data_IF_004686326397
#
_entry.id   IF_004686326397
#
_cell.length_a   1.000
_cell.length_b   1.000
_cell.length_c   1.000
_cell.angle_alpha   90.00
_cell.angle_beta   90.00
_cell.angle_gamma   90.00
#
_symmetry.space_group_name_H-M   'P 1'
#
loop_
_entity.id
_entity.type
_entity.pdbx_description
1 polymer ?
#
# COMPACT_ATOMS: atom_id res chain seq x y z
N UNK A 1 -8.98 7.39 40.97
CA UNK A 1 -8.36 6.21 40.18
C UNK A 1 -8.48 5.27 40.50
N UNK A 2 -9.67 4.01 40.96
CA UNK A 2 -10.17 2.77 40.82
C UNK A 2 -10.17 2.67 39.18
N UNK A 3 -10.98 3.76 38.63
CA UNK A 3 -11.38 3.46 37.25
C UNK A 3 -10.21 3.11 35.88
N UNK A 4 -8.69 3.64 36.25
CA UNK A 4 -7.50 3.15 35.94
C UNK A 4 -7.21 2.06 36.38
N UNK A 5 -7.46 1.98 37.47
CA UNK A 5 -7.04 0.10 37.79
C UNK A 5 -7.64 -0.79 37.15
N UNK A 6 -9.24 -0.49 37.31
CA UNK A 6 -9.76 -1.31 36.69
C UNK A 6 -9.40 -1.41 35.28
N UNK A 7 -9.03 -0.60 34.49
CA UNK A 7 -8.87 -0.75 32.67
C UNK A 7 -7.59 -1.24 32.54
N UNK A 8 -6.74 -0.97 33.54
CA UNK A 8 -5.13 -1.58 33.62
C UNK A 8 -5.94 -3.11 33.96
N UNK A 9 -6.44 -3.83 35.08
CA UNK A 9 -6.99 -5.20 35.14
C UNK A 9 -7.10 -6.12 34.21
N UNK A 10 -8.02 -5.22 33.48
CA UNK A 10 -8.95 -5.64 32.49
C UNK A 10 -8.49 -6.07 30.88
N UNK A 11 -7.44 -4.97 30.95
CA UNK A 11 -6.23 -5.43 29.45
C UNK A 11 -5.67 -6.28 29.81
N UNK A 12 -5.00 -6.46 31.29
CA UNK A 12 -4.10 -7.59 31.39
C UNK A 12 -4.52 -9.10 31.44
N UNK A 13 -5.90 -9.41 31.71
CA UNK A 13 -6.70 -10.49 31.62
C UNK A 13 -7.02 -10.54 30.20
N UNK A 14 -7.48 -9.64 28.98
CA UNK A 14 -7.50 -9.64 27.68
C UNK A 14 -6.07 -9.93 27.20
N UNK A 15 -5.27 -9.48 27.72
CA UNK A 15 -3.38 -9.97 26.74
C UNK A 15 -3.31 -11.56 27.38
N UNK A 16 -3.56 -11.86 28.83
CA UNK A 16 -3.16 -12.94 29.39
C UNK A 16 -4.07 -14.20 28.59
N UNK A 17 -5.47 -14.13 28.37
CA UNK A 17 -6.21 -14.39 27.58
C UNK A 17 -5.96 -14.94 25.97
N UNK A 18 -5.65 -13.45 25.02
CA UNK A 18 -6.25 -13.77 23.67
C UNK A 18 -4.56 -12.80 22.79
N UNK A 19 -3.53 -12.93 23.82
CA UNK A 19 -1.98 -12.66 23.31
C UNK A 19 -2.04 -14.17 22.47
N UNK A 20 -1.59 -13.16 20.85
CA UNK A 20 -0.32 -14.43 19.89
C UNK A 20 0.85 -13.78 19.78
N UNK A 21 1.36 -14.73 19.06
CA UNK A 21 2.46 -14.28 18.79
C UNK A 21 2.62 -13.25 18.00
N UNK A 22 3.49 -12.74 18.22
CA UNK A 22 4.18 -11.13 16.97
C UNK A 22 4.07 -11.72 16.11
N UNK A 23 2.94 -11.33 15.01
CA UNK A 23 3.45 -11.42 13.76
C UNK A 23 4.19 -10.14 12.84
N UNK A 24 5.55 -10.93 12.47
CA UNK A 24 6.65 -10.06 12.73
C UNK A 24 6.27 -8.80 11.56
N UNK A 25 5.73 -7.64 12.02
CA UNK A 25 5.21 -6.91 10.96
C UNK A 25 6.57 -6.24 10.12
N UNK A 26 5.57 -6.64 8.69
CA UNK A 26 6.68 -5.52 7.67
C UNK A 26 7.57 -4.52 8.64
N UNK A 27 8.96 -4.36 8.71
CA UNK A 27 10.00 -3.38 8.58
C UNK A 27 9.26 -3.02 6.93
N UNK A 28 8.11 -2.13 7.27
CA UNK A 28 7.64 -0.83 6.41
C UNK A 28 9.40 0.08 6.02
N UNK A 29 10.16 -0.41 5.05
CA UNK A 29 10.78 0.80 4.29
C UNK A 29 10.24 1.85 4.20
N UNK A 30 9.87 2.79 4.69
CA UNK A 30 9.05 4.01 3.76
C UNK A 30 10.57 4.36 2.44
N UNK A 31 9.64 3.92 1.58
CA UNK A 31 9.73 4.86 0.24
C UNK A 31 9.57 5.84 -0.07
N UNK A 32 10.56 7.11 -0.17
CA UNK A 32 10.53 8.47 -0.58
C UNK A 32 9.96 8.50 -1.99
N UNK A 33 8.44 8.81 -2.46
CA UNK A 33 7.72 8.64 -3.28
C UNK A 33 8.00 10.53 -4.20
N UNK A 34 8.27 9.77 -5.10
CA UNK A 34 8.68 10.55 -6.71
C UNK A 34 7.38 11.35 -7.21
N UNK A 35 6.72 12.34 -6.38
CA UNK A 35 5.51 12.93 -7.14
C UNK A 35 6.09 13.98 -8.37
N UNK A 36 5.22 13.49 -9.18
CA UNK A 36 5.14 13.87 -10.74
C UNK A 36 3.80 14.68 -11.16
N UNK A 37 2.96 14.66 -10.42
CA UNK A 37 1.76 15.62 -10.41
C UNK A 37 1.06 15.05 -9.25
N UNK A 38 -0.53 16.56 -9.63
CA UNK A 38 -1.12 16.56 -8.42
C UNK A 38 -2.42 15.18 -8.34
N UNK A 39 -2.66 14.24 -6.91
CA UNK A 39 -2.92 12.91 -7.17
C UNK A 39 -4.79 13.24 -7.73
N UNK A 40 -5.17 14.78 -7.47
CA UNK A 40 -6.37 14.64 -8.29
C UNK A 40 -5.94 14.53 -9.67
N UNK A 41 -5.16 15.46 -10.34
CA UNK A 41 -4.92 15.38 -11.77
C UNK A 41 -4.76 13.78 -12.30
N UNK A 42 -4.11 13.15 -11.32
CA UNK A 42 -3.95 11.94 -11.87
C UNK A 42 -5.06 10.90 -11.67
N UNK A 43 -5.86 11.04 -10.76
CA UNK A 43 -6.95 10.44 -10.53
C UNK A 43 -7.95 10.17 -11.61
N UNK A 44 -8.12 11.43 -12.04
CA UNK A 44 -9.39 12.17 -12.85
C UNK A 44 -9.08 12.19 -14.23
N UNK A 45 -7.36 11.91 -14.55
CA UNK A 45 -6.97 12.22 -15.67
C UNK A 45 -7.10 11.22 -17.13
N UNK A 46 -6.51 11.04 -18.05
CA UNK A 46 -6.52 10.54 -18.77
C UNK A 46 -5.54 9.42 -18.77
N UNK A 47 -5.97 7.99 -18.77
CA UNK A 47 -5.20 6.76 -18.12
C UNK A 47 -5.79 5.64 -19.11
N UNK A 48 -4.27 5.13 -19.07
CA UNK A 48 -4.20 3.35 -19.81
C UNK A 48 -3.74 2.39 -19.13
N UNK A 49 -4.57 1.43 -19.22
CA UNK A 49 -3.88 0.21 -18.39
C UNK A 49 -3.06 -0.58 -19.13
N UNK A 50 -1.66 -0.44 -18.24
CA UNK A 50 -0.49 -1.05 -18.68
C UNK A 50 -0.34 -2.70 -17.91
N UNK A 51 0.66 -3.74 -18.12
CA UNK A 51 1.00 -4.89 -17.53
C UNK A 51 2.15 -4.01 -16.64
N UNK A 52 2.25 -4.73 -15.86
CA UNK A 52 3.24 -4.15 -14.70
C UNK A 52 4.71 -3.96 -14.99
N UNK A 53 4.71 -4.93 -15.57
CA UNK A 53 6.05 -5.12 -16.04
C UNK A 53 6.58 -3.77 -16.60
N UNK A 54 5.18 -3.10 -17.79
CA UNK A 54 5.66 -2.25 -18.83
C UNK A 54 5.40 -1.00 -17.86
N UNK A 55 5.13 -1.00 -16.68
CA UNK A 55 4.30 0.24 -15.68
C UNK A 55 5.63 1.17 -14.85
N UNK A 56 7.11 0.60 -15.29
CA UNK A 56 8.12 1.08 -14.99
C UNK A 56 8.26 2.40 -15.57
N UNK A 57 8.89 3.47 -14.67
CA UNK A 57 8.57 5.13 -15.45
C UNK A 57 7.45 6.00 -15.97
N UNK A 58 6.28 4.98 -15.56
CA UNK A 58 5.01 5.81 -15.98
C UNK A 58 5.26 6.27 -14.53
N UNK A 59 3.74 7.04 -14.69
CA UNK A 59 3.08 8.30 -13.47
C UNK A 59 2.10 6.93 -13.37
N UNK A 60 2.01 6.85 -11.74
CA UNK A 60 0.21 5.84 -11.33
C UNK A 60 -0.84 7.06 -11.42
N UNK A 61 -1.90 6.49 -11.88
CA UNK A 61 -3.21 6.97 -12.23
C UNK A 61 -4.42 6.01 -10.84
N UNK A 62 -3.69 5.24 -9.98
CA UNK A 62 -4.46 4.50 -8.94
C UNK A 62 -3.91 4.38 -8.04
N UNK A 63 -4.61 3.57 -6.90
CA UNK A 63 -3.69 3.79 -5.36
C UNK A 63 -3.44 2.19 -5.85
N UNK A 64 -2.43 1.57 -5.34
CA UNK A 64 -1.25 0.63 -4.62
C UNK A 64 -1.37 0.38 -3.11
N UNK A 65 -1.80 0.13 -2.12
CA UNK A 65 -1.99 -0.20 -0.92
C UNK A 65 -1.36 -1.75 -0.66
N UNK A 66 -1.42 -1.73 0.71
CA UNK A 66 -0.56 -3.20 1.26
C UNK A 66 -1.90 -3.13 2.65
N UNK A 67 -2.04 -4.22 3.09
CA UNK A 67 -2.89 -4.47 4.44
C UNK A 67 -2.21 -6.13 4.90
N UNK A 68 -1.70 -6.28 5.83
CA UNK A 68 -1.14 -4.89 6.41
C UNK A 68 0.14 -4.34 6.35
N UNK A 69 0.37 -2.99 7.27
CA UNK A 69 -0.46 -2.03 8.16
C UNK A 69 -1.78 -1.18 7.21
N UNK A 70 -1.85 -1.06 5.98
CA UNK A 70 -3.30 -0.60 5.40
C UNK A 70 -2.76 1.21 4.65
N UNK A 71 -1.52 1.04 3.84
CA UNK A 71 -0.80 2.47 3.89
C UNK A 71 -0.28 2.02 2.50
N UNK A 72 -0.64 3.46 1.62
CA UNK A 72 -0.72 3.35 0.51
C UNK A 72 1.43 2.49 -0.13
N UNK A 73 1.69 1.78 -1.01
CA UNK A 73 2.79 1.77 -1.56
C UNK A 73 3.30 2.86 -2.55
N UNK A 74 2.03 3.39 -3.37
CA UNK A 74 1.89 3.56 -4.43
C UNK A 74 0.53 4.73 -4.96
N UNK A 75 0.17 5.98 -4.81
CA UNK A 75 -0.49 6.96 -5.03
C UNK A 75 -0.35 7.33 -6.53
N UNK A 76 -1.80 7.80 -7.18
CA UNK A 76 -1.96 8.50 -8.25
C UNK A 76 -1.33 9.72 -8.42
N UNK A 77 -0.09 9.88 -9.31
CA UNK A 77 0.87 11.09 -9.53
C UNK A 77 2.17 10.87 -9.08
N UNK A 78 2.93 9.84 -8.77
CA UNK A 78 3.84 9.25 -8.17
C UNK A 78 4.27 8.64 -9.17
N UNK A 79 5.59 8.34 -9.34
CA UNK A 79 6.46 7.67 -10.81
C UNK A 79 6.34 6.76 -10.03
N UNK A 80 6.42 5.48 -11.25
CA UNK A 80 6.44 4.07 -11.03
C UNK A 80 8.03 3.90 -10.85
N UNK A 81 8.55 3.53 -9.59
CA UNK A 81 10.17 3.11 -9.57
C UNK A 81 10.28 1.59 -9.81
N UNK A 82 11.71 0.55 -9.67
CA UNK A 82 11.86 -0.38 -9.68
C UNK A 82 11.53 -0.24 -8.24
N UNK A 83 11.64 0.49 -7.45
CA UNK A 83 11.67 0.07 -5.80
C UNK A 83 10.34 -0.22 -5.57
N UNK A 84 9.31 0.54 -6.33
CA UNK A 84 8.03 0.59 -5.44
C UNK A 84 7.32 -1.18 -5.75
N UNK A 85 8.27 -1.78 -7.33
CA UNK A 85 7.79 -2.47 -8.33
C UNK A 85 8.02 -3.51 -6.94
N UNK A 86 9.26 -4.12 -6.48
CA UNK A 86 10.10 -4.67 -5.89
C UNK A 86 9.16 -5.06 -4.82
N UNK A 87 8.53 -4.04 -4.41
CA UNK A 87 8.01 -4.07 -2.67
C UNK A 87 6.19 -4.62 -2.92
N UNK A 88 5.70 -3.86 -3.97
CA UNK A 88 4.63 -4.57 -4.76
C UNK A 88 4.47 -6.42 -4.71
N UNK A 89 5.66 -6.77 -5.63
CA UNK A 89 5.95 -8.24 -5.45
C UNK A 89 6.47 -8.86 -4.50
N UNK A 90 6.89 -8.06 -3.56
CA UNK A 90 7.71 -8.43 -2.27
C UNK A 90 6.43 -9.39 -1.26
N UNK A 91 5.07 -7.57 -0.81
CA UNK A 91 3.96 -7.56 -0.08
C UNK A 91 3.37 -8.48 -0.45
N UNK A 92 3.17 -8.69 -1.97
CA UNK A 92 2.44 -10.31 -2.69
C UNK A 92 2.83 -11.41 -1.97
N UNK A 93 3.90 -11.58 -1.99
CA UNK A 93 4.63 -13.04 -1.74
C UNK A 93 4.91 -13.43 -0.24
N UNK A 94 4.60 -11.92 0.41
CA UNK A 94 4.05 -12.35 1.85
C UNK A 94 2.89 -12.03 2.35
N UNK A 95 2.06 -12.39 1.15
CA UNK A 95 0.66 -12.92 1.54
C UNK A 95 -0.27 -11.32 2.15
N UNK A 96 0.50 -10.30 1.81
CA UNK A 96 -0.29 -8.99 2.15
C UNK A 96 -1.57 -8.89 0.73
N UNK A 97 -2.77 -8.54 1.56
CA UNK A 97 -3.80 -7.76 0.47
C UNK A 97 -3.39 -6.74 -0.14
N UNK A 98 -3.07 -6.87 -1.55
CA UNK A 98 -3.22 -5.54 -2.26
C UNK A 98 -4.60 -5.27 -2.41
N UNK A 99 -4.88 -4.08 -2.37
CA UNK A 99 -5.78 -3.13 -2.27
C UNK A 99 -5.82 -1.48 -3.07
N UNK A 100 -7.02 -1.56 -3.85
CA UNK A 100 -6.52 -0.22 -5.01
C UNK A 100 -6.52 -0.31 -6.43
N UNK A 101 -5.67 -1.06 -6.76
CA UNK A 101 -5.36 -1.89 -8.39
C UNK A 101 -6.97 -1.94 -8.53
N UNK A 102 -7.07 -1.67 -9.48
CA UNK A 102 -8.31 -2.47 -10.71
C UNK A 102 -8.11 -3.89 -11.31
N UNK A 103 -6.77 -4.32 -10.75
CA UNK A 103 -6.70 -5.91 -11.27
C UNK A 103 -6.38 -6.48 -9.92
N UNK A 104 -7.12 -7.07 -9.67
CA UNK A 104 -6.73 -7.67 -8.04
C UNK A 104 -6.36 -8.95 -7.97
N UNK A 105 -5.34 -9.28 -9.08
CA UNK A 105 -4.05 -9.98 -9.20
C UNK A 105 -3.14 -9.25 -9.41
N UNK A 106 -3.36 -8.14 -9.71
CA UNK A 106 -1.96 -7.29 -9.72
C UNK A 106 -1.09 -7.26 -11.09
N UNK A 107 -1.69 -7.96 -11.90
CA UNK A 107 -0.96 -7.90 -13.36
C UNK A 107 -1.02 -6.88 -14.19
N UNK A 108 -1.65 -5.89 -13.70
CA UNK A 108 -1.80 -4.08 -15.13
C UNK A 108 -1.77 -3.13 -13.58
N UNK A 109 -1.80 -2.21 -14.44
CA UNK A 109 -1.50 -1.01 -13.47
C UNK A 109 -2.47 0.10 -14.09
N UNK A 110 -3.27 0.78 -13.90
CA UNK A 110 -4.00 1.98 -13.95
C UNK A 110 -2.23 3.11 -13.86
N UNK A 111 -1.69 4.12 -15.46
CA UNK A 111 -0.62 4.64 -15.02
C UNK A 111 -1.46 6.02 -16.25
N UNK A 112 -0.68 7.25 -16.16
CA UNK A 112 -1.09 8.39 -17.36
C UNK A 112 -0.59 8.06 -18.66
N UNK A 113 -1.23 8.07 -19.48
CA UNK A 113 -1.03 8.15 -20.80
C UNK A 113 -0.38 9.00 -21.37
N UNK A 114 0.49 8.42 -21.98
CA UNK A 114 1.87 9.31 -22.71
C UNK A 114 1.06 10.17 -23.68
N UNK A 115 1.21 11.62 -24.06
CA UNK A 115 1.14 12.43 -25.29
C UNK A 115 -0.23 13.36 -24.85
N UNK A 116 -0.44 13.97 -24.01
CA UNK A 116 -1.21 14.53 -23.41
C UNK A 116 -0.72 15.93 -23.25
#
# INVERSE_FOLDING_TARGET
MLEIERLISALAEIKRLYSKSPVGMLKQEYMEPFVKMPPQKAFYGPKETVDILNAQHRISAEFVMSYPPGIPILAPGELITPEILQYIHYAKEKGCLLTGPQSLDLQTLEVIMEGV
#
